data_IF_380413159397
#
_entry.id   IF_380413159397
#
_cell.length_a   1.000
_cell.length_b   1.000
_cell.length_c   1.000
_cell.angle_alpha   90.00
_cell.angle_beta   90.00
_cell.angle_gamma   90.00
#
_symmetry.space_group_name_H-M   'P 1'
#
loop_
_entity.id
_entity.type
_entity.pdbx_description
1 polymer ?
#
# COMPACT_ATOMS: atom_id res chain seq x y z
N UNK A 1 -9.73 -9.38 2.92
CA UNK A 1 -10.89 -8.92 3.41
C UNK A 1 -11.53 -10.05 4.40
N UNK A 2 -12.20 -10.83 3.99
CA UNK A 2 -13.31 -11.29 5.17
C UNK A 2 -12.53 -12.00 5.82
N UNK A 3 -11.08 -12.94 5.71
CA UNK A 3 -10.31 -13.82 6.22
C UNK A 3 -9.82 -12.46 7.57
N UNK A 4 -9.44 -11.17 7.44
CA UNK A 4 -9.64 -10.57 8.48
C UNK A 4 -10.32 -10.34 9.22
N UNK A 5 -11.74 -9.89 8.91
CA UNK A 5 -12.81 -10.01 9.35
C UNK A 5 -13.47 -10.41 10.05
N UNK A 6 -12.56 -11.88 9.76
CA UNK A 6 -12.88 -13.15 10.45
C UNK A 6 -12.35 -13.71 11.87
N UNK A 7 -10.88 -12.64 11.64
CA UNK A 7 -9.60 -12.98 12.99
C UNK A 7 -9.81 -11.44 13.70
N UNK A 8 -11.00 -10.50 13.42
CA UNK A 8 -11.01 -9.58 14.56
C UNK A 8 -10.01 -8.27 13.93
N UNK A 9 -9.49 -8.32 13.04
CA UNK A 9 -8.30 -7.70 12.92
C UNK A 9 -8.11 -6.59 11.01
N UNK A 10 -7.45 -5.74 11.55
CA UNK A 10 -8.46 -4.28 10.41
C UNK A 10 -7.78 -4.98 8.54
N UNK A 11 -8.20 -4.72 7.85
CA UNK A 11 -7.41 -4.71 6.41
C UNK A 11 -7.69 -3.52 5.66
N UNK A 12 -6.51 -3.61 5.03
CA UNK A 12 -6.00 -2.33 4.29
C UNK A 12 -5.82 -2.22 2.96
N UNK A 13 -6.74 -1.98 2.56
CA UNK A 13 -7.05 -1.83 1.31
C UNK A 13 -6.12 -0.64 0.37
N UNK A 14 -5.49 -1.01 -0.28
CA UNK A 14 -4.43 0.19 -1.12
C UNK A 14 -5.30 0.35 -2.54
N UNK A 15 -4.72 1.62 -3.07
CA UNK A 15 -5.86 2.36 -4.09
C UNK A 15 -5.09 1.52 -5.25
N UNK A 16 -4.35 1.07 -5.34
CA UNK A 16 -3.69 -0.14 -6.23
C UNK A 16 -4.22 -1.11 -6.20
N UNK A 17 -5.31 -1.40 -5.45
CA UNK A 17 -6.32 -2.81 -5.61
C UNK A 17 -6.63 -3.27 -6.73
N UNK A 18 -6.90 -3.99 -7.11
CA UNK A 18 -7.99 -4.97 -8.47
C UNK A 18 -9.44 -5.04 -8.10
N UNK A 19 -9.72 -4.55 -6.60
CA UNK A 19 -11.25 -4.52 -6.16
C UNK A 19 -11.32 -3.48 -5.83
N UNK A 20 -12.27 -2.97 -6.43
CA UNK A 20 -13.03 -1.46 -5.63
C UNK A 20 -13.35 -1.36 -4.72
N UNK A 21 -12.73 -0.46 -4.01
CA UNK A 21 -12.93 0.07 -2.57
C UNK A 21 -14.80 0.17 -2.12
N UNK A 22 -15.97 0.03 -2.83
CA UNK A 22 -16.98 0.37 -2.44
C UNK A 22 -17.39 -1.48 -1.98
N UNK A 23 -16.71 -2.37 -3.31
CA UNK A 23 -17.38 -3.70 -3.21
C UNK A 23 -16.75 -4.50 -2.00
N UNK A 24 -15.62 -3.85 -1.32
CA UNK A 24 -14.68 -4.61 -0.11
C UNK A 24 -15.57 -4.25 1.07
N UNK A 25 -16.12 -2.47 1.18
CA UNK A 25 -16.95 -2.27 2.12
C UNK A 25 -18.37 -3.09 2.30
N UNK A 26 -19.05 -3.73 1.44
CA UNK A 26 -19.87 -4.26 0.89
C UNK A 26 -19.96 -5.65 1.99
N UNK A 27 -18.82 -6.30 1.39
CA UNK A 27 -18.57 -7.68 1.19
C UNK A 27 -17.31 -8.37 2.53
N UNK A 28 -16.66 -7.10 3.10
CA UNK A 28 -15.97 -8.10 3.90
C UNK A 28 -16.31 -8.04 5.39
N UNK A 29 -17.08 -6.88 5.73
CA UNK A 29 -17.78 -7.18 7.39
C UNK A 29 -16.87 -6.66 8.27
N UNK A 30 -15.78 -5.99 8.13
CA UNK A 30 -14.79 -6.12 9.23
C UNK A 30 -14.32 -4.63 9.33
N UNK A 31 -13.38 -4.24 9.91
CA UNK A 31 -12.49 -2.93 10.31
C UNK A 31 -11.89 -2.39 9.06
N UNK A 32 -12.15 -1.63 8.18
CA UNK A 32 -11.10 -1.31 6.33
C UNK A 32 -10.63 0.10 7.18
N UNK A 33 -9.39 -0.02 6.65
CA UNK A 33 -8.70 1.09 6.38
C UNK A 33 -8.39 1.41 4.86
N UNK A 34 -7.98 2.54 4.58
CA UNK A 34 -8.07 2.73 3.20
C UNK A 34 -6.55 3.51 2.90
N UNK A 35 -5.54 3.01 1.79
CA UNK A 35 -4.36 3.47 1.70
C UNK A 35 -4.40 3.93 0.58
N UNK A 36 -4.56 5.83 0.44
CA UNK A 36 -4.15 6.24 -0.43
C UNK A 36 -2.79 6.63 -0.99
N UNK A 37 -2.49 6.32 -2.40
CA UNK A 37 -1.25 7.43 -2.78
C UNK A 37 -1.64 8.08 -3.21
N UNK A 38 -0.55 9.31 -2.42
CA UNK A 38 -0.35 10.95 -2.93
C UNK A 38 -0.35 10.90 -4.46
N UNK A 39 -1.04 11.43 -4.69
CA UNK A 39 -0.90 11.52 -6.77
C UNK A 39 -1.24 13.38 -6.76
N UNK A 40 -0.18 13.68 -8.14
CA UNK A 40 -0.60 14.68 -8.45
C UNK A 40 -1.85 15.27 -9.40
N UNK A 41 -2.86 14.62 -9.84
CA UNK A 41 -4.30 14.77 -10.13
C UNK A 41 -5.02 14.70 -8.71
N UNK A 42 -4.84 16.01 -7.98
CA UNK A 42 -5.28 16.10 -6.62
C UNK A 42 -7.10 16.19 -6.57
N UNK A 43 -7.52 16.44 -7.83
CA UNK A 43 -8.95 16.09 -7.77
C UNK A 43 -9.11 14.49 -7.48
N UNK A 44 -8.66 13.41 -8.43
CA UNK A 44 -8.50 11.82 -8.08
C UNK A 44 -8.34 11.48 -7.11
N UNK A 45 -7.35 12.03 -6.27
CA UNK A 45 -6.88 11.98 -4.70
C UNK A 45 -7.56 12.50 -3.85
N UNK A 46 -8.82 13.42 -3.81
CA UNK A 46 -9.56 13.78 -2.73
C UNK A 46 -10.82 12.77 -3.05
N UNK A 47 -11.35 12.44 -4.58
CA UNK A 47 -12.30 11.34 -4.56
C UNK A 47 -11.93 10.21 -4.16
N UNK A 48 -11.08 10.07 -4.31
CA UNK A 48 -10.68 8.70 -3.37
C UNK A 48 -11.16 8.38 -1.79
N UNK A 49 -10.81 9.72 -1.38
CA UNK A 49 -10.60 10.15 0.33
C UNK A 49 -12.57 9.84 0.82
N UNK A 50 -13.29 10.82 -0.65
CA UNK A 50 -14.50 10.72 -0.37
C UNK A 50 -15.19 9.24 -0.46
N UNK A 51 -14.64 9.05 -1.42
CA UNK A 51 -15.33 7.45 -1.33
C UNK A 51 -15.50 6.23 -0.20
N UNK A 52 -13.73 6.42 0.17
CA UNK A 52 -13.33 5.94 1.16
C UNK A 52 -14.25 5.92 2.82
N UNK A 53 -15.01 7.40 2.83
CA UNK A 53 -15.59 8.34 3.44
C UNK A 53 -17.29 7.67 3.75
N UNK A 54 -17.45 7.84 2.00
CA UNK A 54 -18.90 7.57 1.92
C UNK A 54 -18.99 5.87 2.28
N UNK A 55 -18.16 4.97 2.57
CA UNK A 55 -18.30 3.53 2.70
C UNK A 55 -17.92 3.28 4.09
N UNK A 56 -17.19 4.27 5.06
CA UNK A 56 -17.22 4.40 6.19
C UNK A 56 -15.85 3.41 6.82
N UNK A 57 -14.91 3.73 5.46
CA UNK A 57 -13.29 2.97 6.24
C UNK A 57 -13.14 3.84 7.50
N UNK A 58 -12.66 3.03 8.49
CA UNK A 58 -12.13 3.94 10.17
C UNK A 58 -11.05 4.36 9.94
N UNK A 59 -9.85 4.43 8.81
CA UNK A 59 -8.74 4.78 8.94
C UNK A 59 -7.97 5.17 7.68
N UNK A 60 -7.86 6.46 7.06
CA UNK A 60 -6.53 6.58 6.23
C UNK A 60 -5.13 6.19 6.60
N UNK A 61 -4.79 5.43 5.74
CA UNK A 61 -2.71 5.24 5.58
C UNK A 61 -2.61 5.81 4.67
N UNK A 62 -1.82 7.22 5.00
CA UNK A 62 -0.71 8.13 3.70
C UNK A 62 0.64 7.76 4.01
N UNK A 63 0.58 7.10 2.92
CA UNK A 63 2.09 6.28 2.92
C UNK A 63 2.84 7.78 1.91
N UNK A 64 3.89 7.69 2.70
CA UNK A 64 4.93 8.80 2.28
C UNK A 64 6.57 8.64 1.97
N UNK A 65 6.57 6.91 1.83
CA UNK A 65 7.80 6.67 1.13
C UNK A 65 8.08 6.24 -0.06
N UNK A 66 7.41 6.82 -1.33
CA UNK A 66 7.08 6.81 -1.96
C UNK A 66 7.14 8.07 -3.08
N UNK A 67 7.88 8.94 -2.96
CA UNK A 67 7.69 10.10 -3.90
C UNK A 67 7.97 9.81 -5.33
N UNK A 68 8.55 8.92 -5.70
CA UNK A 68 9.27 8.08 -7.36
C UNK A 68 8.63 6.71 -7.46
N UNK A 69 8.29 6.03 -7.98
CA UNK A 69 8.45 4.73 -8.02
C UNK A 69 9.97 3.91 -7.69
N UNK A 70 10.75 3.36 -6.87
CA UNK A 70 10.92 2.26 -6.40
C UNK A 70 12.02 1.47 -7.97
N UNK A 71 13.10 1.10 -8.09
CA UNK A 71 13.50 0.00 -8.98
C UNK A 71 14.08 -0.64 -8.54
N UNK A 72 13.05 -1.90 -9.12
CA UNK A 72 13.18 -3.12 -8.99
C UNK A 72 14.14 -4.04 -9.87
N UNK A 73 15.25 -4.24 -9.30
CA UNK A 73 16.30 -5.03 -10.18
C UNK A 73 16.11 -6.69 -10.28
N UNK A 74 14.84 -7.22 -9.64
CA UNK A 74 14.48 -8.29 -10.12
C UNK A 74 13.59 -8.35 -11.38
N UNK A 75 12.87 -6.82 -11.84
CA UNK A 75 12.07 -6.68 -12.77
C UNK A 75 12.98 -6.65 -14.48
N UNK A 76 14.34 -5.66 -13.70
CA UNK A 76 15.14 -5.81 -14.98
C UNK A 76 15.64 -6.78 -15.04
N UNK A 77 16.46 -7.89 -14.34
CA UNK A 77 17.02 -9.22 -14.42
C UNK A 77 15.86 -9.98 -15.38
N UNK A 78 14.35 -9.84 -15.38
CA UNK A 78 13.09 -10.60 -15.70
C UNK A 78 12.95 -10.05 -16.69
N UNK A 79 13.62 -9.06 -17.23
CA UNK A 79 12.99 -8.12 -18.40
C UNK A 79 11.41 -7.92 -18.49
N UNK A 80 11.15 -7.74 -17.00
CA UNK A 80 10.08 -7.31 -16.91
C UNK A 80 9.95 -5.93 -17.35
N UNK A 81 8.43 -5.31 -17.82
CA UNK A 81 8.89 -4.02 -18.20
C UNK A 81 7.13 -3.74 -18.13
N UNK A 82 7.03 -2.24 -18.03
CA UNK A 82 5.52 -1.74 -17.78
C UNK A 82 5.73 -0.35 -18.78
N UNK A 83 4.67 -0.32 -20.03
CA UNK A 83 3.92 -1.22 -20.41
C UNK A 83 4.44 -2.53 -20.63
N UNK A 84 3.61 -3.74 -20.22
CA UNK A 84 3.58 -4.86 -20.82
C UNK A 84 3.87 -5.16 -22.08
N UNK A 85 5.07 -5.97 -22.55
CA UNK A 85 5.67 -6.52 -23.66
C UNK A 85 5.44 -8.14 -24.17
N UNK A 86 5.12 -8.86 -24.62
CA UNK A 86 4.95 -9.49 -25.10
C UNK A 86 5.93 -9.47 -25.92
N UNK A 87 6.58 -11.15 -25.49
CA UNK A 87 8.22 -11.52 -26.11
C UNK A 87 8.27 -12.78 -25.94
N UNK A 88 9.14 -13.81 -27.01
CA UNK A 88 9.26 -15.13 -26.98
C UNK A 88 9.52 -15.97 -25.64
N UNK A 89 10.29 -15.32 -24.97
CA UNK A 89 10.45 -15.70 -23.79
C UNK A 89 9.69 -15.76 -22.66
N UNK A 90 8.71 -14.89 -22.30
CA UNK A 90 7.60 -14.55 -21.45
C UNK A 90 6.34 -15.16 -21.95
N UNK A 91 5.90 -15.59 -23.33
CA UNK A 91 4.82 -16.52 -24.13
C UNK A 91 5.35 -18.25 -23.61
N UNK A 92 6.85 -17.79 -23.84
CA UNK A 92 6.98 -19.43 -23.44
C UNK A 92 6.96 -20.21 -21.87
N UNK A 93 7.55 -18.75 -20.86
CA UNK A 93 7.02 -19.20 -19.45
C UNK A 93 5.24 -19.26 -18.97
N UNK A 94 4.56 -18.31 -19.73
CA UNK A 94 3.08 -18.29 -19.49
C UNK A 94 2.65 -19.63 -20.37
N UNK A 95 3.17 -20.74 -21.31
CA UNK A 95 2.69 -21.95 -21.61
C UNK A 95 3.29 -22.92 -20.50
N UNK A 96 4.37 -22.70 -19.84
CA UNK A 96 4.59 -23.30 -18.72
C UNK A 96 3.64 -23.27 -17.78
N UNK A 97 2.78 -23.00 -17.56
CA UNK A 97 2.09 -22.20 -16.52
C UNK A 97 0.69 -22.40 -16.90
N UNK A 98 -0.18 -23.53 -17.16
CA UNK A 98 -1.31 -23.56 -18.12
C UNK A 98 -2.18 -23.27 -16.95
N UNK A 99 -2.54 -23.74 -15.81
CA UNK A 99 -3.56 -23.20 -14.82
C UNK A 99 -3.67 -21.71 -14.53
N UNK A 100 -2.56 -21.10 -14.45
CA UNK A 100 -2.69 -19.95 -14.84
C UNK A 100 -3.02 -18.67 -15.56
N UNK A 101 -2.61 -19.53 -17.06
CA UNK A 101 -2.97 -19.28 -18.28
C UNK A 101 -4.28 -19.15 -18.34
N UNK A 102 -4.49 -20.79 -18.23
CA UNK A 102 -6.19 -20.39 -18.04
C UNK A 102 -7.15 -19.64 -17.42
N UNK A 103 -6.49 -19.51 -16.33
CA UNK A 103 -7.52 -18.46 -15.04
C UNK A 103 -7.12 -17.08 -15.92
N UNK A 104 -6.42 -16.49 -16.52
CA UNK A 104 -6.09 -15.09 -17.17
C UNK A 104 -6.84 -15.40 -17.71
N UNK A 105 -7.47 -16.51 -19.04
CA UNK A 105 -8.53 -16.33 -20.33
C UNK A 105 -9.39 -16.16 -19.15
N UNK A 106 -9.90 -17.14 -18.61
CA UNK A 106 -11.29 -17.04 -17.55
C UNK A 106 -11.58 -15.30 -17.29
N UNK A 107 -10.75 -15.04 -16.87
CA UNK A 107 -10.71 -13.74 -16.04
C UNK A 107 -10.75 -12.36 -16.09
N UNK A 108 -9.98 -12.82 -17.43
CA UNK A 108 -8.96 -11.43 -18.17
C UNK A 108 -7.62 -11.08 -17.09
N UNK A 109 -7.72 -9.93 -17.93
CA UNK A 109 -6.20 -9.33 -17.26
C UNK A 109 -7.09 -8.27 -16.05
N UNK A 110 -5.81 -8.06 -14.64
CA UNK A 110 -6.38 -7.26 -13.43
C UNK A 110 -6.65 -5.68 -13.91
N UNK A 111 -7.10 -5.58 -13.38
CA UNK A 111 -6.65 -3.59 -13.27
C UNK A 111 -7.39 -3.20 -11.99
N UNK A 112 -6.53 -2.29 -11.75
CA UNK A 112 -6.70 -1.07 -10.46
C UNK A 112 -8.20 -0.88 -10.44
N UNK A 113 -9.09 -1.06 -9.98
CA UNK A 113 -10.25 -0.44 -10.07
C UNK A 113 -10.29 0.47 -9.85
N UNK A 114 -9.68 0.77 -8.78
CA UNK A 114 -9.57 1.84 -7.80
C UNK A 114 -9.37 3.36 -8.88
N UNK A 115 -8.04 2.89 -9.59
CA UNK A 115 -7.75 4.06 -10.39
C UNK A 115 -8.00 3.59 -12.04
N UNK A 116 -9.30 3.53 -12.60
CA UNK A 116 -9.49 3.27 -13.64
C UNK A 116 -10.27 3.93 -14.41
N UNK A 117 -10.66 5.53 -13.69
CA UNK A 117 -10.61 6.65 -14.11
C UNK A 117 -9.53 7.57 -15.05
N UNK A 118 -8.41 6.93 -14.37
CA UNK A 118 -6.92 7.55 -15.06
C UNK A 118 -6.73 7.39 -16.57
N UNK A 119 -8.03 6.43 -16.46
CA UNK A 119 -7.37 5.25 -17.70
C UNK A 119 -8.84 5.96 -18.87
N UNK A 120 -8.50 6.45 -20.21
CA UNK A 120 -9.52 6.58 -21.57
C UNK A 120 -9.63 4.94 -22.32
N UNK A 121 -8.82 4.11 -21.81
CA UNK A 121 -8.65 3.10 -22.67
C UNK A 121 -9.97 1.73 -22.39
N UNK A 122 -10.52 1.53 -23.54
CA UNK A 122 -11.71 0.68 -23.05
C UNK A 122 -11.49 -0.64 -23.33
N UNK A 123 -10.42 -1.23 -23.36
CA UNK A 123 -9.44 -2.85 -23.77
C UNK A 123 -8.79 -2.70 -22.33
N UNK A 124 -9.05 -3.98 -21.60
CA UNK A 124 -8.71 -4.07 -20.24
C UNK A 124 -7.27 -4.50 -20.27
N UNK A 125 -6.73 -4.95 -21.26
CA UNK A 125 -4.80 -4.85 -21.46
C UNK A 125 -4.27 -3.82 -21.31
N UNK A 126 -4.79 -2.67 -22.29
CA UNK A 126 -4.27 -1.04 -22.51
C UNK A 126 -4.81 -0.78 -21.61
N UNK A 127 -6.13 -0.60 -20.61
CA UNK A 127 -5.98 0.14 -19.62
C UNK A 127 -5.24 -0.91 -18.19
N UNK A 128 -4.86 -1.42 -18.60
CA UNK A 128 -4.15 -1.77 -17.24
C UNK A 128 -2.67 -1.37 -17.41
N UNK A 129 -2.72 -1.28 -18.64
CA UNK A 129 -0.77 -0.89 -19.09
C UNK A 129 -0.80 0.75 -19.11
N UNK A 130 -1.75 1.21 -19.18
CA UNK A 130 -1.96 2.33 -19.15
C UNK A 130 -1.89 2.82 -17.44
N UNK A 131 -2.77 2.51 -16.74
CA UNK A 131 -2.46 2.76 -15.35
C UNK A 131 -1.77 2.38 -14.99
N UNK A 132 -1.07 1.52 -14.87
CA UNK A 132 -0.02 1.21 -14.53
C UNK A 132 1.27 1.64 -15.09
N UNK A 133 1.77 2.38 -16.21
CA UNK A 133 2.45 3.65 -16.74
C UNK A 133 2.29 4.77 -15.79
N UNK A 134 0.74 5.05 -15.68
CA UNK A 134 0.82 6.19 -15.36
C UNK A 134 0.81 6.00 -13.66
N UNK A 135 0.89 4.86 -12.76
CA UNK A 135 1.05 4.98 -11.26
C UNK A 135 2.28 5.51 -11.32
N UNK A 136 3.03 4.84 -11.53
CA UNK A 136 4.91 5.31 -11.01
C UNK A 136 4.68 6.67 -11.53
N UNK A 137 4.54 7.75 -12.19
CA UNK A 137 4.84 9.10 -13.04
C UNK A 137 3.44 9.62 -12.33
N UNK A 138 2.24 9.34 -11.63
CA UNK A 138 1.13 10.25 -11.43
C UNK A 138 1.43 10.30 -9.84
N UNK A 139 2.61 9.50 -9.20
CA UNK A 139 2.76 10.45 -7.90
C UNK A 139 3.41 11.65 -7.89
N UNK A 140 2.92 12.46 -5.93
CA UNK A 140 3.15 13.61 -6.15
C UNK A 140 4.61 13.57 -5.04
N UNK A 141 5.71 13.74 -6.05
CA UNK A 141 7.03 13.88 -5.01
C UNK A 141 6.49 15.24 -4.23
N UNK A 142 6.34 15.94 -4.55
CA UNK A 142 6.01 17.40 -3.89
C UNK A 142 4.98 16.59 -2.43
N UNK A 143 4.28 15.91 -2.39
CA UNK A 143 3.77 15.73 -1.00
C UNK A 143 4.51 15.57 0.19
N UNK A 144 3.86 17.20 0.64
CA UNK A 144 5.38 17.79 1.96
C UNK A 144 4.17 18.25 2.95
N UNK A 145 4.28 18.72 4.18
CA UNK A 145 4.18 18.66 5.40
C UNK A 145 2.61 19.24 5.18
N UNK A 146 2.58 20.45 4.72
CA UNK A 146 1.00 21.18 4.33
C UNK A 146 -0.16 20.48 3.43
N UNK A 147 0.38 19.68 2.35
CA UNK A 147 -0.65 18.74 2.18
C UNK A 147 -1.11 17.67 3.15
N UNK A 148 -0.07 17.27 3.78
CA UNK A 148 -0.78 16.16 4.83
C UNK A 148 -1.32 16.69 5.72
N UNK A 149 -1.05 18.33 6.49
CA UNK A 149 -2.01 19.06 7.19
C UNK A 149 -3.38 19.44 6.26
N UNK A 150 -3.16 19.32 5.32
CA UNK A 150 -5.23 18.89 4.83
C UNK A 150 -5.61 18.30 4.67
N UNK A 151 -5.02 17.07 4.48
CA UNK A 151 -5.70 15.81 4.79
C UNK A 151 -6.09 15.59 5.74
N UNK A 152 -5.06 15.99 7.36
CA UNK A 152 -6.03 15.82 8.45
C UNK A 152 -7.17 17.27 9.09
N UNK A 153 -7.06 17.97 7.96
CA UNK A 153 -8.22 18.97 8.14
C UNK A 153 -9.43 18.15 7.76
N UNK A 154 -9.64 17.47 6.80
CA UNK A 154 -11.00 17.22 5.75
C UNK A 154 -10.84 15.59 5.97
N UNK A 155 -10.00 15.01 6.76
CA UNK A 155 -10.24 13.54 7.38
C UNK A 155 -10.93 13.39 8.62
N UNK A 156 -11.85 13.35 8.92
CA UNK A 156 -12.30 13.47 10.73
C UNK A 156 -12.23 11.82 11.13
N UNK A 157 -11.79 11.30 10.21
CA UNK A 157 -11.32 9.40 11.01
C UNK A 157 -9.89 9.54 11.15
N UNK A 158 -9.47 8.29 11.75
CA UNK A 158 -8.69 7.73 11.85
C UNK A 158 -7.52 8.59 10.95
N UNK A 159 -6.17 8.99 10.99
CA UNK A 159 -5.20 9.23 10.03
C UNK A 159 -3.44 8.74 10.21
N UNK A 160 -3.68 7.89 9.82
CA UNK A 160 -2.03 6.73 10.15
C UNK A 160 -1.25 7.17 8.85
N UNK A 161 0.37 7.66 9.54
CA UNK A 161 1.17 8.04 8.31
C UNK A 161 2.07 6.89 8.13
N UNK A 162 2.69 6.65 7.12
CA UNK A 162 3.39 5.05 6.82
C UNK A 162 4.79 5.66 5.88
N UNK A 163 5.37 5.01 6.31
CA UNK A 163 6.86 5.60 5.54
C UNK A 163 7.64 5.99 6.65
N UNK A 164 7.30 6.38 7.78
CA UNK A 164 8.26 6.89 8.80
C UNK A 164 9.80 5.99 9.20
N UNK A 165 10.77 6.87 9.31
CA UNK A 165 11.83 6.18 9.87
C UNK A 165 13.03 7.01 10.49
N UNK A 166 12.37 8.37 11.19
CA UNK A 166 13.21 9.10 11.18
C UNK A 166 12.24 9.57 13.37
N UNK A 167 13.03 10.10 14.18
CA UNK A 167 12.54 10.26 15.26
C UNK A 167 11.63 11.80 14.81
N UNK A 168 12.50 13.04 14.51
CA UNK A 168 11.56 14.14 14.34
C UNK A 168 10.87 14.11 13.58
N UNK A 169 10.32 13.60 12.23
CA UNK A 169 9.24 13.60 11.79
C UNK A 169 7.95 12.39 12.36
N UNK A 170 8.37 11.88 13.24
CA UNK A 170 7.52 10.83 14.56
C UNK A 170 6.96 12.10 15.41
N UNK A 171 7.75 12.88 15.78
CA UNK A 171 7.51 14.10 16.50
C UNK A 171 6.65 15.03 16.10
N UNK A 172 7.14 15.08 14.62
CA UNK A 172 6.12 16.44 14.18
C UNK A 172 4.58 15.83 13.58
N UNK A 173 4.94 14.77 13.09
CA UNK A 173 2.89 13.82 13.18
C UNK A 173 2.11 13.79 14.19
N UNK A 174 2.88 13.36 15.31
CA UNK A 174 2.17 13.75 16.80
C UNK A 174 1.50 15.08 16.57
N UNK A 175 2.32 16.42 16.88
CA UNK A 175 1.85 17.37 16.75
C UNK A 175 0.60 17.62 16.01
N UNK A 176 1.05 17.25 14.43
CA UNK A 176 0.21 16.84 13.51
C UNK A 176 -1.32 16.77 13.45
N UNK A 177 -1.60 15.79 15.05
CA UNK A 177 -2.73 14.89 14.77
C UNK A 177 -2.69 13.92 14.79
N UNK A 178 -1.74 13.24 14.29
CA UNK A 178 -2.05 11.79 13.41
C UNK A 178 -2.46 11.17 14.86
N UNK A 179 -2.32 9.61 14.15
CA UNK A 179 -3.81 8.79 15.16
C UNK A 179 -2.56 7.61 14.99
N UNK A 180 -1.95 7.67 14.17
CA UNK A 180 -0.76 6.23 14.73
C UNK A 180 0.42 6.31 13.30
N UNK A 181 1.43 5.61 13.77
CA UNK A 181 2.16 5.80 12.67
C UNK A 181 3.27 4.45 12.67
N UNK A 182 3.47 4.19 11.30
CA UNK A 182 3.96 3.13 10.50
C UNK A 182 5.45 3.13 10.16
N UNK A 183 6.09 2.26 10.89
CA UNK A 183 7.63 3.08 10.54
C UNK A 183 8.32 2.01 9.52
N UNK A 184 8.20 1.69 8.16
CA UNK A 184 8.23 1.31 6.73
C UNK A 184 9.94 1.89 6.35
N UNK A 185 9.98 1.15 5.49
CA UNK A 185 10.20 1.26 4.32
C UNK A 185 10.36 0.50 3.15
N UNK A 186 8.47 0.33 2.73
CA UNK A 186 7.68 -0.20 1.75
C UNK A 186 8.34 -1.52 1.33
N UNK A 187 9.31 -2.54 2.72
CA UNK A 187 9.43 -3.64 2.56
C UNK A 187 10.73 -3.82 1.55
N UNK A 188 11.32 -3.10 1.54
CA UNK A 188 12.97 -2.63 0.77
C UNK A 188 12.51 -2.18 -1.09
N UNK A 189 11.44 -1.70 -0.96
CA UNK A 189 10.96 -1.78 -2.84
C UNK A 189 11.14 -0.55 -3.21
N UNK A 190 11.11 0.71 -2.37
CA UNK A 190 11.50 2.06 -2.87
C UNK A 190 12.14 2.13 -2.88
N UNK A 191 12.95 3.20 -1.89
CA UNK A 191 14.40 3.83 -1.41
C UNK A 191 15.68 2.72 -1.37
N UNK A 192 16.21 2.47 -2.41
CA UNK A 192 17.22 1.41 -1.94
C UNK A 192 18.04 2.29 -0.88
N UNK A 193 18.90 1.11 0.11
CA UNK A 193 19.52 2.13 0.82
C UNK A 193 19.00 2.07 2.46
N UNK A 194 17.68 2.24 2.52
CA UNK A 194 16.99 2.73 3.00
C UNK A 194 17.24 1.75 4.29
N UNK A 195 17.44 2.67 5.70
CA UNK A 195 17.52 1.62 6.81
C UNK A 195 16.10 0.72 6.93
N UNK A 196 16.53 -0.67 7.96
CA UNK A 196 16.19 -1.55 7.88
C UNK A 196 14.79 -1.23 9.39
N UNK A 197 13.66 -1.41 8.85
CA UNK A 197 12.50 -0.67 9.57
C UNK A 197 12.74 -1.22 11.23
N UNK A 198 13.28 -2.30 11.63
CA UNK A 198 13.69 -2.87 12.57
C UNK A 198 14.35 -2.17 13.72
N UNK A 199 15.83 -1.71 13.04
CA UNK A 199 16.61 -0.75 12.73
C UNK A 199 16.06 1.22 13.31
N UNK A 200 15.43 1.25 12.44
CA UNK A 200 14.89 2.60 12.77
C UNK A 200 13.47 2.31 13.88
N UNK A 201 13.08 1.44 14.75
CA UNK A 201 11.85 1.15 15.32
C UNK A 201 12.03 1.86 16.64
N UNK A 202 13.22 1.59 17.09
CA UNK A 202 12.99 2.20 18.94
C UNK A 202 13.20 3.91 18.63
N UNK A 203 14.07 4.53 18.00
CA UNK A 203 13.91 6.07 17.38
C UNK A 203 13.13 6.58 17.72
N UNK A 204 12.01 5.52 16.67
CA UNK A 204 10.47 6.42 16.28
C UNK A 204 9.98 6.29 17.70
N UNK A 205 9.81 4.91 18.29
CA UNK A 205 9.10 4.56 19.81
C UNK A 205 9.53 5.12 20.45
N UNK A 206 10.88 6.20 20.86
CA UNK A 206 11.26 6.82 21.70
C UNK A 206 10.77 8.01 21.33
N UNK A 207 11.14 8.85 20.35
CA UNK A 207 10.31 9.90 19.74
C UNK A 207 8.78 10.23 19.92
N UNK A 208 8.33 9.14 19.48
CA UNK A 208 6.45 9.27 19.80
C UNK A 208 6.07 9.48 21.59
N UNK A 209 7.12 8.69 22.27
CA UNK A 209 7.14 8.27 23.75
C UNK A 209 5.18 8.42 24.29
N UNK A 210 4.87 7.22 23.40
CA UNK A 210 3.62 6.71 23.64
C UNK A 210 2.65 7.20 23.68
N UNK A 211 2.86 8.89 23.00
CA UNK A 211 1.63 9.29 22.61
C UNK A 211 0.56 9.05 21.77
N UNK A 212 1.10 8.33 20.41
CA UNK A 212 0.46 7.59 19.85
C UNK A 212 0.82 6.56 19.29
N UNK A 213 -0.32 5.25 18.87
CA UNK A 213 0.65 4.01 18.33
C UNK A 213 1.93 3.92 17.34
N UNK A 214 2.39 3.14 17.50
CA UNK A 214 3.70 2.97 16.74
C UNK A 214 3.33 1.48 16.25
N UNK A 215 3.11 1.53 14.81
CA UNK A 215 3.66 -0.05 13.81
C UNK A 215 4.66 -0.36 13.34
N UNK A 216 4.80 -1.02 12.79
CA UNK A 216 5.85 -1.81 11.91
C UNK A 216 5.53 -2.45 10.98
N UNK A 217 5.84 -2.18 9.73
CA UNK A 217 5.94 -3.24 8.26
C UNK A 217 7.60 -3.70 8.12
N UNK A 218 7.67 -4.13 7.11
CA UNK A 218 8.57 -4.50 5.74
C UNK A 218 9.54 -5.64 6.61
N UNK A 219 9.32 -6.90 5.68
CA UNK A 219 10.32 -8.22 6.42
C UNK A 219 9.59 -8.59 7.45
N UNK A 220 8.27 -8.89 8.08
CA UNK A 220 7.60 -9.81 8.72
C UNK A 220 7.11 -10.79 7.98
N UNK A 221 7.35 -12.24 8.27
CA UNK A 221 7.28 -13.28 7.69
C UNK A 221 6.74 -13.88 8.73
N UNK A 222 7.20 -14.24 10.02
CA UNK A 222 7.24 -15.33 10.81
C UNK A 222 6.58 -14.39 12.23
N UNK A 223 5.92 -15.28 12.93
CA UNK A 223 6.00 -14.62 14.42
C UNK A 223 7.25 -14.00 15.13
N UNK A 224 8.27 -14.81 15.25
CA UNK A 224 9.12 -14.31 15.64
C UNK A 224 9.50 -12.74 15.29
N UNK A 225 9.51 -12.39 14.07
CA UNK A 225 9.53 -11.30 13.60
C UNK A 225 8.69 -10.36 14.27
N UNK A 226 7.19 -10.81 14.46
CA UNK A 226 6.24 -9.72 15.31
C UNK A 226 6.81 -10.04 16.40
N UNK A 227 6.83 -10.86 17.60
CA UNK A 227 7.52 -10.80 18.84
C UNK A 227 9.06 -9.69 18.92
N UNK A 228 9.96 -9.73 18.09
CA UNK A 228 11.13 -8.92 17.93
C UNK A 228 10.69 -7.48 17.97
N UNK A 229 9.02 -7.13 16.96
CA UNK A 229 9.27 -5.71 16.53
C UNK A 229 7.96 -5.49 18.25
N UNK A 230 7.54 -6.09 18.43
CA UNK A 230 7.03 -5.34 19.69
C UNK A 230 7.90 -5.45 20.74
N UNK A 231 8.79 -6.24 21.06
CA UNK A 231 9.82 -6.31 22.30
C UNK A 231 10.30 -4.66 22.22
N UNK A 232 10.77 -4.61 20.90
CA UNK A 232 11.12 -3.00 20.57
C UNK A 232 10.32 -1.80 20.44
N UNK A 233 9.27 -2.36 21.22
CA UNK A 233 7.90 -1.15 21.57
C UNK A 233 7.19 -0.75 20.47
N UNK A 234 7.11 -1.80 19.62
CA UNK A 234 5.71 -1.69 18.23
C UNK A 234 4.49 -1.91 18.71
N UNK A 235 3.47 -1.72 18.85
CA UNK A 235 1.84 -2.13 19.49
C UNK A 235 1.57 -3.01 18.14
N UNK A 236 2.14 -2.92 17.36
CA UNK A 236 1.42 -4.38 16.43
C UNK A 236 2.37 -3.99 15.27
N UNK A 237 1.86 -4.67 13.66
CA UNK A 237 2.74 -5.07 13.00
C UNK A 237 1.70 -5.29 11.36
N UNK A 238 2.20 -4.41 10.33
CA UNK A 238 1.54 -4.99 8.88
C UNK A 238 2.17 -5.91 8.36
N UNK A 239 0.97 -6.53 7.86
CA UNK A 239 1.37 -7.58 6.73
C UNK A 239 1.26 -7.47 5.20
N UNK A 240 2.15 -7.78 4.49
CA UNK A 240 2.04 -7.51 3.05
C UNK A 240 2.03 -9.02 2.44
N UNK A 241 3.18 -9.09 1.95
CA UNK A 241 3.30 -10.55 1.17
C UNK A 241 3.36 -11.59 1.89
N UNK A 242 3.21 -11.81 3.12
CA UNK A 242 3.35 -13.24 3.74
C UNK A 242 2.22 -13.63 3.41
N UNK A 243 0.72 -13.06 3.66
CA UNK A 243 -0.69 -13.09 3.49
C UNK A 243 -0.52 -13.88 2.12
N UNK A 244 -0.73 -12.81 1.53
CA UNK A 244 -0.19 -13.50 -0.03
C UNK A 244 0.08 -14.69 -0.95
N UNK A 245 1.56 -15.35 0.30
CA UNK A 245 2.09 -16.89 -0.22
C UNK A 245 0.89 -17.61 0.09
N UNK A 246 -0.04 -17.43 1.34
CA UNK A 246 -1.20 -18.26 1.74
C UNK A 246 -2.33 -18.54 1.03
N UNK A 247 -2.70 -17.62 0.38
CA UNK A 247 -3.66 -17.18 -0.24
C UNK A 247 -3.70 -17.62 -1.68
N UNK A 248 -1.94 -17.92 -2.09
CA UNK A 248 -1.78 -18.83 -3.35
C UNK A 248 -2.00 -20.22 -3.11
N UNK A 249 -1.61 -20.60 -1.92
CA UNK A 249 -0.98 -22.13 -1.71
C UNK A 249 -2.60 -22.81 -1.61
N UNK A 250 -3.32 -22.55 -1.40
CA UNK A 250 -4.73 -22.73 -1.33
C UNK A 250 -5.61 -22.92 -2.50
#
# INVERSE_FOLDING_TARGET
>A
ARAAAHHGIPYSLSSSATTRLEHIAKEAGGRLWFQPYALKDQAHFWRLIERARACDYEALIITVDLAVGGKRWRDFHNHFSIPFRFTPRNLWDFVQHPAWLTRLLKHGVPVMENLREMSDAHRPLAMANQIASSVGKGYDAGFDWGRLQEVRERWAGRLIVKGVARGDDAKRLVDLGCDAIVVSNHGGRQLDGARATLVALPEVVQAVDGRIPVWLDGGVRRGGDIGKALALGAQGVLLGRATLYGAIAD
#
